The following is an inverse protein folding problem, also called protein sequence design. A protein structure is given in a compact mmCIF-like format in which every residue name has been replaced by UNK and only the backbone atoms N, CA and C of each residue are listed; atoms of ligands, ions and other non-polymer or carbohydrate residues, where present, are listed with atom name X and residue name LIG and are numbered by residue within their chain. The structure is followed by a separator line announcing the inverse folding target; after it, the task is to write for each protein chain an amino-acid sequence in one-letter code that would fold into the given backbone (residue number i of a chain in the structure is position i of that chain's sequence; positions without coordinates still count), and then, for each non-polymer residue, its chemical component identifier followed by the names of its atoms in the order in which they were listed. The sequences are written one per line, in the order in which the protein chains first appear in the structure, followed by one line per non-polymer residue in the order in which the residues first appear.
data_IF_820819906138
#
_entry.id   IF_820819906138
#
_cell.length_a   1.000
_cell.length_b   1.000
_cell.length_c   1.000
_cell.angle_alpha   90.00
_cell.angle_beta   90.00
_cell.angle_gamma   90.00
#
_symmetry.space_group_name_H-M   'P 1'
#
loop_
_entity.id
_entity.type
_entity.pdbx_description
1 polymer ?
#
# COMPACT_ATOMS: atom_id res chain seq x y z
N UNK A 1 18.92 -56.81 40.78
CA UNK A 1 17.60 -56.85 40.17
C UNK A 1 18.10 -56.54 38.68
N UNK A 2 17.42 -57.04 37.50
CA UNK A 2 17.73 -57.02 35.69
C UNK A 2 16.33 -55.64 35.52
N UNK A 3 17.32 -54.69 35.22
CA UNK A 3 16.05 -53.91 34.30
C UNK A 3 15.63 -54.32 32.79
N UNK A 4 14.31 -54.69 32.77
CA UNK A 4 13.57 -55.12 31.35
C UNK A 4 13.65 -53.38 30.69
N UNK A 5 14.28 -53.13 29.71
CA UNK A 5 13.05 -52.04 29.27
C UNK A 5 12.22 -52.20 28.46
N UNK A 6 11.09 -50.91 28.61
CA UNK A 6 9.84 -51.24 27.79
C UNK A 6 10.32 -51.59 26.39
N UNK A 7 9.41 -52.21 25.94
CA UNK A 7 9.04 -52.44 24.41
C UNK A 7 8.66 -50.86 23.86
N UNK A 8 9.16 -50.59 22.01
CA UNK A 8 9.00 -49.24 21.49
C UNK A 8 7.37 -49.59 21.01
N UNK A 9 6.71 -48.36 21.28
CA UNK A 9 5.58 -47.84 20.75
C UNK A 9 5.09 -48.52 19.44
N UNK A 10 3.94 -48.73 18.46
CA UNK A 10 4.08 -49.52 17.59
C UNK A 10 3.38 -48.14 16.15
N UNK A 11 4.25 -48.68 14.64
CA UNK A 11 4.16 -47.62 13.78
C UNK A 11 2.96 -46.97 13.42
N UNK A 12 2.74 -45.85 13.12
CA UNK A 12 1.02 -45.62 12.48
C UNK A 12 0.89 -46.00 11.63
N UNK A 13 -0.50 -46.22 11.23
CA UNK A 13 -1.20 -46.33 10.12
C UNK A 13 -0.84 -46.06 8.79
N UNK A 14 -0.67 -47.34 8.21
CA UNK A 14 -0.42 -46.93 6.73
C UNK A 14 -1.58 -46.56 6.19
N UNK A 15 -1.71 -45.03 5.95
CA UNK A 15 -2.85 -44.83 4.81
C UNK A 15 -2.89 -45.33 3.00
N UNK A 16 -3.27 -46.58 2.51
CA UNK A 16 -3.60 -46.37 1.51
C UNK A 16 -4.23 -45.05 0.44
N UNK A 17 -2.73 -45.09 -0.05
CA UNK A 17 -3.28 -44.03 -0.98
C UNK A 17 -4.23 -44.81 -2.51
N UNK A 18 -5.14 -43.93 -2.30
CA UNK A 18 -6.08 -44.32 -3.34
C UNK A 18 -6.90 -42.93 -3.81
N UNK A 19 -6.09 -42.97 -5.25
CA UNK A 19 -6.12 -41.98 -6.45
C UNK A 19 -7.55 -42.11 -7.11
N UNK A 20 -8.40 -41.29 -7.20
CA UNK A 20 -9.52 -40.84 -8.29
C UNK A 20 -10.38 -39.67 -8.15
N UNK A 21 -9.26 -38.88 -9.03
CA UNK A 21 -10.58 -37.80 -9.45
C UNK A 21 -11.50 -37.12 -9.31
N UNK A 22 -11.30 -36.33 -8.54
CA UNK A 22 -12.31 -34.36 -8.67
C UNK A 22 -12.00 -33.56 -9.22
N UNK A 23 -12.31 -33.60 -10.83
CA UNK A 23 -12.17 -32.53 -11.76
C UNK A 23 -12.84 -30.98 -10.91
N UNK A 24 -12.27 -30.60 -9.73
CA UNK A 24 -12.39 -29.28 -9.68
C UNK A 24 -11.55 -28.34 -10.06
N UNK A 25 -11.92 -27.65 -11.21
CA UNK A 25 -11.51 -26.38 -11.83
C UNK A 25 -11.48 -25.39 -10.63
N UNK A 26 -10.51 -25.14 -9.91
CA UNK A 26 -10.28 -24.03 -9.14
C UNK A 26 -8.65 -24.00 -9.19
N UNK A 27 -8.09 -23.01 -9.56
CA UNK A 27 -6.52 -22.80 -10.08
C UNK A 27 -6.47 -21.44 -8.72
N UNK A 28 -6.40 -22.12 -7.80
CA UNK A 28 -5.76 -22.13 -6.01
C UNK A 28 -4.97 -21.83 -5.98
N UNK A 29 -4.34 -20.53 -6.68
CA UNK A 29 -2.73 -19.61 -6.78
C UNK A 29 -2.93 -19.60 -5.61
N UNK A 30 -1.72 -20.58 -5.10
CA UNK A 30 -1.09 -21.45 -3.67
C UNK A 30 -0.56 -20.03 -3.02
N UNK A 31 -0.72 -18.47 -3.21
CA UNK A 31 0.11 -17.15 -2.64
C UNK A 31 -1.83 -16.48 -2.44
N UNK A 32 -2.77 -16.86 -2.59
CA UNK A 32 -3.89 -15.79 -2.52
C UNK A 32 -4.55 -16.28 -1.29
N UNK A 33 -5.48 -15.35 -0.43
CA UNK A 33 -6.04 -15.24 0.67
C UNK A 33 -6.76 -14.16 0.34
N UNK A 34 -7.99 -13.68 1.59
CA UNK A 34 -9.02 -13.38 1.09
C UNK A 34 -8.69 -12.35 2.84
N UNK A 35 -9.00 -11.27 2.91
CA UNK A 35 -8.22 -10.15 3.50
C UNK A 35 -9.64 -10.25 4.82
N UNK A 36 -9.26 -10.56 6.02
CA UNK A 36 -10.30 -10.07 7.28
C UNK A 36 -10.20 -8.93 7.00
N UNK A 37 -11.78 -8.70 7.17
CA UNK A 37 -12.47 -7.24 7.43
C UNK A 37 -12.94 -6.73 8.94
N UNK A 38 -12.90 -8.13 9.96
CA UNK A 38 -13.27 -7.75 11.20
C UNK A 38 -13.21 -6.91 12.23
N UNK A 39 -13.81 -5.69 12.47
CA UNK A 39 -13.05 -5.22 13.30
C UNK A 39 -12.03 -3.30 12.83
N UNK A 40 -11.99 -3.28 11.21
CA UNK A 40 -11.82 -1.98 10.92
C UNK A 40 -13.04 -1.05 10.47
N UNK A 41 -13.42 -0.31 11.49
CA UNK A 41 -14.66 0.77 10.99
C UNK A 41 -14.76 1.79 10.89
N UNK A 42 -12.91 2.10 10.38
CA UNK A 42 -12.65 3.43 9.53
C UNK A 42 -11.40 3.76 8.63
N UNK A 43 -12.03 3.49 7.37
CA UNK A 43 -11.08 2.70 6.59
C UNK A 43 -10.26 4.10 5.92
N UNK A 44 -10.89 5.34 5.94
CA UNK A 44 -10.10 6.71 5.09
C UNK A 44 -9.21 7.89 5.90
N UNK A 45 -9.57 7.82 7.00
CA UNK A 45 -8.64 9.05 8.03
C UNK A 45 -7.86 9.90 7.61
N UNK A 46 -7.31 9.47 6.68
CA UNK A 46 -6.27 10.30 5.47
C UNK A 46 -6.66 11.14 4.76
N UNK A 47 -8.27 10.85 4.27
CA UNK A 47 -9.07 12.01 3.63
C UNK A 47 -8.98 13.42 3.99
N UNK A 48 -9.13 12.82 5.87
CA UNK A 48 -9.15 14.25 6.35
C UNK A 48 -7.78 15.12 7.39
N UNK A 49 -6.86 14.32 6.32
CA UNK A 49 -5.25 14.80 6.89
C UNK A 49 -4.78 16.31 5.89
N UNK A 50 -4.15 16.84 6.65
CA UNK A 50 -3.46 17.86 6.01
C UNK A 50 -1.79 17.93 6.08
N UNK A 51 -0.94 18.89 5.25
CA UNK A 51 0.31 18.94 5.64
C UNK A 51 0.57 19.37 6.64
N UNK A 52 1.84 18.98 7.22
CA UNK A 52 2.50 20.02 8.11
C UNK A 52 2.31 21.68 7.79
N UNK A 53 3.05 21.92 6.64
CA UNK A 53 3.26 23.33 5.87
C UNK A 53 1.95 23.73 6.15
N UNK A 54 1.01 23.17 5.90
CA UNK A 54 -0.38 23.95 6.22
C UNK A 54 -1.21 23.91 7.15
N UNK A 55 -0.91 23.56 8.04
CA UNK A 55 -1.12 23.46 9.59
C UNK A 55 -0.34 24.37 10.81
N UNK A 56 1.24 24.52 9.98
CA UNK A 56 2.15 24.66 10.81
C UNK A 56 2.32 26.25 10.21
N UNK A 57 2.43 27.09 10.76
CA UNK A 57 2.93 28.80 10.11
C UNK A 57 4.43 28.64 10.11
N UNK A 58 5.06 28.37 11.08
CA UNK A 58 6.40 28.83 11.28
C UNK A 58 7.17 27.71 10.00
N UNK A 59 6.53 26.47 10.37
CA UNK A 59 7.20 25.62 8.93
C UNK A 59 6.83 26.46 7.67
N UNK A 60 5.79 26.44 7.32
CA UNK A 60 5.33 27.11 6.10
C UNK A 60 6.24 28.39 6.01
N UNK A 61 6.20 29.49 6.79
CA UNK A 61 7.16 30.50 6.57
C UNK A 61 8.76 29.83 6.52
N UNK A 62 9.67 28.84 7.45
CA UNK A 62 10.62 28.37 6.99
C UNK A 62 10.98 27.64 5.59
N UNK A 63 9.72 27.35 5.18
CA UNK A 63 9.66 26.65 3.83
C UNK A 63 9.61 27.46 2.66
N UNK A 64 9.08 28.53 2.89
CA UNK A 64 9.16 29.47 1.97
C UNK A 64 10.37 30.50 1.81
N UNK A 65 11.41 30.79 2.96
CA UNK A 65 12.50 31.41 3.34
C UNK A 65 13.12 30.33 2.58
N UNK A 66 13.77 29.50 3.02
CA UNK A 66 14.39 28.31 1.95
C UNK A 66 14.35 28.12 0.54
N UNK A 67 13.02 28.49 0.19
CA UNK A 67 12.89 28.33 -1.43
C UNK A 67 12.98 29.76 -2.01
N UNK A 68 13.28 30.73 -1.71
CA UNK A 68 13.68 32.27 -1.95
C UNK A 68 15.15 32.13 -1.95
N UNK A 69 15.96 31.57 -0.79
CA UNK A 69 17.13 31.61 -0.44
C UNK A 69 18.15 30.66 -1.85
N UNK A 70 17.87 29.35 -1.98
CA UNK A 70 17.82 28.77 -2.71
C UNK A 70 17.85 29.19 -4.15
N UNK A 71 16.85 29.89 -4.90
CA UNK A 71 16.63 30.25 -6.01
C UNK A 71 17.74 31.08 -6.21
N UNK A 72 18.49 31.71 -6.10
CA UNK A 72 19.70 32.76 -6.30
C UNK A 72 20.70 31.50 -6.37
N UNK A 73 20.96 30.14 -6.55
CA UNK A 73 21.70 29.54 -6.66
C UNK A 73 21.49 28.53 -7.44
N UNK A 74 20.41 27.85 -7.49
CA UNK A 74 19.52 27.30 -8.68
C UNK A 74 20.15 27.39 -10.17
N UNK A 75 20.48 26.00 -10.56
CA UNK A 75 20.39 25.96 -12.05
C UNK A 75 19.30 25.54 -12.72
N UNK A 76 18.60 25.89 -13.52
CA UNK A 76 17.17 26.13 -13.71
C UNK A 76 17.79 24.44 -15.11
N UNK A 77 18.92 24.43 -15.51
CA UNK A 77 19.37 23.40 -16.87
C UNK A 77 19.36 22.41 -16.38
N UNK A 78 19.23 21.37 -14.87
CA UNK A 78 19.64 20.76 -14.02
C UNK A 78 18.26 19.94 -13.62
N UNK A 79 16.76 20.42 -13.84
CA UNK A 79 16.52 20.58 -13.28
C UNK A 79 15.64 18.86 -13.44
N UNK A 80 15.39 18.26 -12.68
CA UNK A 80 15.13 16.84 -13.35
C UNK A 80 13.62 16.66 -13.53
N UNK A 81 13.38 15.10 -13.47
CA UNK A 81 12.11 15.30 -14.21
C UNK A 81 11.15 15.20 -13.02
N UNK A 82 10.73 14.67 -11.71
CA UNK A 82 10.59 14.69 -10.69
C UNK A 82 10.46 16.46 -9.76
N UNK A 83 11.68 16.93 -10.43
CA UNK A 83 11.74 18.66 -9.96
C UNK A 83 10.76 19.44 -10.88
N UNK A 84 10.43 18.98 -11.93
CA UNK A 84 9.17 19.59 -13.05
C UNK A 84 8.16 18.89 -12.64
N UNK A 85 7.74 17.89 -12.13
CA UNK A 85 6.22 16.97 -11.74
C UNK A 85 5.76 18.25 -10.50
N UNK A 86 7.09 17.92 -9.17
CA UNK A 86 6.85 18.67 -8.16
C UNK A 86 6.29 20.20 -8.46
N UNK A 87 6.53 20.61 -9.28
CA UNK A 87 6.78 22.32 -9.27
C UNK A 87 5.74 22.68 -10.02
N UNK A 88 4.89 21.53 -10.86
CA UNK A 88 3.68 21.53 -11.69
C UNK A 88 2.47 21.01 -10.25
N UNK A 89 2.64 20.55 -9.63
CA UNK A 89 2.20 20.16 -8.41
C UNK A 89 1.69 21.03 -7.41
N UNK A 90 2.89 21.76 -7.02
CA UNK A 90 2.99 23.17 -6.02
C UNK A 90 1.99 23.95 -7.03
N UNK A 91 2.74 24.68 -7.99
CA UNK A 91 1.80 25.74 -8.97
C UNK A 91 0.14 25.34 -8.82
N UNK A 92 -0.50 23.98 -8.93
CA UNK A 92 -1.46 23.40 -9.28
C UNK A 92 -2.20 23.49 -7.61
N UNK A 93 -1.83 23.50 -6.86
CA UNK A 93 -2.27 23.64 -5.60
C UNK A 93 -2.20 22.21 -5.05
N UNK A 94 -1.51 21.49 -5.94
CA UNK A 94 -2.08 19.76 -5.12
C UNK A 94 -1.13 19.50 -4.30
N UNK A 95 -1.28 18.48 -2.95
CA UNK A 95 -0.33 18.51 -1.89
C UNK A 95 -1.05 16.81 -2.56
N UNK A 96 -0.64 16.25 -1.26
CA UNK A 96 -0.94 14.14 -1.26
C UNK A 96 -1.49 14.25 -0.75
N UNK A 97 -2.58 14.76 0.38
CA UNK A 97 -3.87 14.39 1.04
C UNK A 97 -4.94 14.56 -0.29
N UNK A 98 -5.12 15.77 -0.71
CA UNK A 98 -5.70 16.39 -1.96
C UNK A 98 -5.67 15.81 -2.81
N UNK A 99 -4.55 15.04 -3.51
CA UNK A 99 -4.82 13.79 -4.45
C UNK A 99 -5.28 12.93 -4.16
N UNK A 100 -4.85 12.26 -2.98
CA UNK A 100 -5.45 11.12 -2.71
C UNK A 100 -7.00 11.15 -2.35
N UNK A 101 -7.48 12.10 -1.64
CA UNK A 101 -8.58 12.40 -1.91
C UNK A 101 -9.55 12.33 -3.26
N UNK A 102 -8.69 13.14 -4.46
CA UNK A 102 -9.48 13.57 -5.55
C UNK A 102 -9.37 12.16 -6.29
N UNK A 103 -8.10 11.58 -6.13
CA UNK A 103 -7.72 9.84 -7.09
C UNK A 103 -9.06 8.89 -6.70
N UNK A 104 -9.52 9.25 -5.40
CA UNK A 104 -10.63 8.04 -4.59
C UNK A 104 -12.09 8.64 -4.28
N UNK A 105 -12.24 9.42 -5.37
CA UNK A 105 -13.51 10.16 -5.82
C UNK A 105 -14.18 9.08 -6.54
N UNK A 106 -15.68 9.27 -6.61
CA UNK A 106 -16.28 8.07 -7.32
C UNK A 106 -16.54 6.62 -6.77
N UNK A 107 -17.46 5.65 -7.37
CA UNK A 107 -17.13 4.66 -6.95
C UNK A 107 -16.21 3.43 -6.95
N UNK A 108 -16.25 2.42 -6.59
CA UNK A 108 -15.32 1.52 -7.09
C UNK A 108 -14.93 0.89 -8.66
N UNK A 109 -16.43 1.19 -8.94
CA UNK A 109 -16.55 0.52 -11.03
C UNK A 109 -15.89 2.16 -11.35
N UNK A 110 -16.33 2.85 -11.26
CA UNK A 110 -16.07 3.88 -11.84
C UNK A 110 -13.86 4.06 -12.09
N UNK A 111 -13.82 4.21 -10.90
CA UNK A 111 -11.97 3.59 -10.74
C UNK A 111 -11.45 2.77 -11.27
N UNK A 112 -12.17 1.63 -11.36
CA UNK A 112 -11.62 0.71 -12.39
C UNK A 112 -11.67 0.84 -13.80
N UNK A 113 -12.61 1.35 -14.32
CA UNK A 113 -13.09 1.53 -15.63
C UNK A 113 -12.10 2.64 -16.01
N UNK A 114 -11.63 3.49 -15.13
CA UNK A 114 -10.53 4.86 -15.50
C UNK A 114 -9.67 4.21 -15.99
N UNK A 115 -9.10 3.02 -14.98
CA UNK A 115 -7.50 2.07 -14.94
C UNK A 115 -7.49 1.67 -16.21
N UNK A 116 -8.69 0.56 -16.43
CA UNK A 116 -8.70 0.21 -17.65
C UNK A 116 -8.43 0.74 -18.81
N UNK A 117 -8.84 2.19 -18.82
CA UNK A 117 -8.75 3.02 -19.81
C UNK A 117 -7.55 3.79 -20.33
N UNK A 118 -6.44 3.54 -19.49
CA UNK A 118 -5.30 4.48 -19.33
C UNK A 118 -4.23 3.26 -20.28
#
# INVERSE_FOLDING_TARGET
MVMTAPPPPPPPPMYSDMDDNSDSEENASTNSADLQMEGINDHRHEEDRVTEAEKNERVQSQLKALTSELAQARDDSKNTQNDLLHSENVRAGRDKYKTLRQIRSGNTKQRIDEFEAL
#
